data_IF_763970858369
#
_entry.id   IF_763970858369
#
_cell.length_a   1.000
_cell.length_b   1.000
_cell.length_c   1.000
_cell.angle_alpha   90.00
_cell.angle_beta   90.00
_cell.angle_gamma   90.00
#
_symmetry.space_group_name_H-M   'P 1'
#
loop_
_entity.id
_entity.type
_entity.pdbx_description
1 polymer ?
#
# COMPACT_ATOMS: atom_id res chain seq x y z
N UNK A 1 -8.70 0.17 13.19
CA UNK A 1 -7.74 -1.08 13.50
C UNK A 1 -7.98 -2.39 12.86
N UNK A 2 -8.66 -2.31 12.20
CA UNK A 2 -9.39 -3.40 11.53
C UNK A 2 -9.04 -3.58 9.83
N UNK A 3 -8.70 -2.44 8.91
CA UNK A 3 -8.05 -2.13 7.74
C UNK A 3 -6.59 -2.02 7.70
N UNK A 4 -6.10 -1.78 6.12
CA UNK A 4 -5.46 -1.36 5.98
C UNK A 4 -4.11 -2.34 6.51
N UNK A 5 -3.74 -3.23 7.05
CA UNK A 5 -2.85 -3.96 7.81
C UNK A 5 -1.28 -4.12 7.39
N UNK A 6 -0.94 -3.00 6.59
CA UNK A 6 0.28 -2.70 5.98
C UNK A 6 1.87 -3.09 6.00
N UNK A 7 1.41 -3.15 7.51
CA UNK A 7 2.68 -2.93 8.74
C UNK A 7 3.07 -4.20 8.60
N UNK A 8 1.89 -5.48 8.41
CA UNK A 8 1.98 -6.92 9.06
C UNK A 8 3.55 -7.43 7.58
N UNK A 9 3.43 -6.81 7.02
CA UNK A 9 3.74 -7.25 5.10
C UNK A 9 5.26 -6.29 4.97
N UNK A 10 5.34 -4.97 5.23
CA UNK A 10 5.85 -3.98 4.87
C UNK A 10 6.74 -3.42 5.60
N UNK A 11 8.06 -3.21 5.49
CA UNK A 11 8.36 -2.21 6.80
C UNK A 11 8.76 -0.35 6.19
N UNK A 12 8.22 -0.16 7.29
CA UNK A 12 8.06 1.31 7.46
C UNK A 12 9.31 1.84 8.62
N UNK A 13 10.00 2.68 8.20
CA UNK A 13 10.88 3.59 9.31
C UNK A 13 10.35 4.43 10.76
N UNK A 14 10.71 3.69 11.30
CA UNK A 14 9.68 4.17 12.73
C UNK A 14 8.45 3.64 12.96
N UNK A 15 8.00 2.83 12.44
CA UNK A 15 6.85 1.98 13.03
C UNK A 15 7.34 0.27 13.51
N UNK A 16 6.44 0.36 14.47
CA UNK A 16 6.76 -0.64 15.29
C UNK A 16 5.82 -2.07 14.47
N UNK A 17 6.75 -3.24 15.16
CA UNK A 17 5.82 -4.21 14.79
C UNK A 17 5.72 -4.67 12.93
N UNK A 18 6.60 -4.15 12.45
CA UNK A 18 6.55 -4.60 10.94
C UNK A 18 6.88 -5.48 10.05
N UNK A 19 6.44 -6.26 9.12
CA UNK A 19 6.84 -7.12 8.01
C UNK A 19 7.84 -7.01 7.10
N UNK A 20 8.28 -8.33 6.63
CA UNK A 20 9.76 -8.03 5.57
C UNK A 20 8.99 -9.08 4.43
N UNK A 21 7.87 -9.67 5.00
CA UNK A 21 7.11 -10.52 3.36
C UNK A 21 7.29 -9.50 1.79
N UNK A 22 6.75 -8.31 2.03
CA UNK A 22 7.17 -7.61 0.80
C UNK A 22 7.96 -6.37 1.01
N UNK A 23 8.44 -5.53 -0.15
CA UNK A 23 9.42 -4.38 -0.05
C UNK A 23 9.18 -3.30 0.66
N UNK A 24 10.08 -2.88 1.15
CA UNK A 24 9.78 -2.03 2.18
C UNK A 24 8.93 -0.78 1.47
N UNK A 25 8.41 0.33 2.54
CA UNK A 25 7.58 1.47 2.20
C UNK A 25 8.55 2.83 2.12
N UNK A 26 9.88 2.86 1.41
CA UNK A 26 10.73 3.68 1.19
C UNK A 26 10.75 4.58 0.29
N UNK A 27 10.95 5.62 0.34
CA UNK A 27 10.96 6.74 -1.14
C UNK A 27 9.60 6.76 -2.12
N UNK A 28 8.67 6.72 -1.80
CA UNK A 28 7.42 5.74 -2.31
C UNK A 28 7.57 6.82 -3.66
N UNK A 29 7.78 8.56 -3.24
CA UNK A 29 7.76 9.36 -4.13
C UNK A 29 9.14 8.76 -5.40
N UNK A 30 9.54 8.70 -4.99
CA UNK A 30 10.87 8.28 -6.41
C UNK A 30 10.36 7.13 -7.16
N UNK A 31 9.99 6.23 -6.13
CA UNK A 31 9.23 4.64 -7.26
C UNK A 31 8.11 4.84 -8.12
N UNK A 32 7.29 5.65 -7.50
CA UNK A 32 6.13 5.67 -8.10
C UNK A 32 6.28 7.54 -8.10
N UNK A 33 7.26 8.42 -9.56
CA UNK A 33 6.62 9.18 -9.35
C UNK A 33 5.09 10.17 -9.81
N UNK A 34 4.47 8.95 -10.05
CA UNK A 34 3.00 8.86 -10.59
C UNK A 34 2.05 8.44 -9.51
N UNK A 35 1.13 9.61 -8.92
CA UNK A 35 0.30 8.90 -7.72
C UNK A 35 -0.49 7.91 -8.18
N UNK A 36 -1.33 8.19 -9.25
CA UNK A 36 -2.01 7.05 -9.85
C UNK A 36 -1.85 5.75 -10.19
N UNK A 37 -0.22 5.40 -10.49
CA UNK A 37 0.42 4.04 -10.36
C UNK A 37 0.25 3.62 -8.92
N UNK A 38 0.96 4.16 -7.97
CA UNK A 38 0.90 3.43 -6.36
C UNK A 38 -0.93 3.28 -6.27
N UNK A 39 -1.48 4.93 -6.42
CA UNK A 39 -2.97 3.73 -6.02
C UNK A 39 -3.57 2.97 -6.83
N UNK A 40 -3.03 2.49 -7.91
CA UNK A 40 -3.58 0.98 -8.52
C UNK A 40 -3.18 0.25 -8.03
N UNK A 41 -1.86 0.50 -7.24
CA UNK A 41 -1.25 -0.59 -6.57
C UNK A 41 -1.84 -1.25 -5.76
N UNK A 42 -2.07 -0.57 -5.12
CA UNK A 42 -3.24 -0.13 -3.71
C UNK A 42 -4.52 -0.84 -3.62
N UNK A 43 -4.65 0.03 -4.67
CA UNK A 43 -6.20 -0.58 -5.08
C UNK A 43 -6.88 -2.22 -5.36
N UNK A 44 -5.92 -2.39 -6.52
CA UNK A 44 -6.20 -3.92 -6.81
C UNK A 44 -4.71 -4.23 -7.86
N UNK A 45 -3.25 -4.66 -6.55
CA UNK A 45 -2.50 -4.83 -7.37
C UNK A 45 -2.48 -6.59 -7.93
N UNK A 46 -3.19 -7.01 -8.01
CA UNK A 46 -3.60 -8.19 -8.70
C UNK A 46 -3.68 -8.21 -10.52
N UNK A 47 -4.28 -6.51 -10.96
CA UNK A 47 -4.31 -6.40 -11.91
C UNK A 47 -2.83 -6.36 -12.58
N UNK A 48 -1.54 -5.77 -12.21
CA UNK A 48 -0.33 -6.00 -11.97
C UNK A 48 0.41 -7.62 -11.97
N UNK A 49 0.04 -8.16 -10.98
CA UNK A 49 1.00 -9.49 -10.81
C UNK A 49 -0.38 -10.46 -10.06
N UNK A 50 -0.97 -11.03 -11.09
CA UNK A 50 -1.78 -11.84 -10.30
C UNK A 50 -1.60 -12.80 -9.49
N UNK A 51 -0.61 -13.03 -8.91
CA UNK A 51 0.24 -14.23 -8.30
C UNK A 51 0.52 -13.11 -6.67
N UNK A 52 0.07 -11.91 -6.54
CA UNK A 52 0.57 -10.94 -5.58
C UNK A 52 -0.38 -11.43 -4.16
N UNK A 53 0.10 -11.74 -3.33
CA UNK A 53 -0.88 -12.03 -1.81
C UNK A 53 -0.87 -10.31 -1.28
N UNK A 54 -0.55 -9.11 -1.86
CA UNK A 54 -1.15 -8.00 -1.62
C UNK A 54 -2.30 -8.13 -1.96
N UNK A 55 -3.51 -7.49 -0.35
CA UNK A 55 -5.13 -7.70 -1.14
C UNK A 55 -5.41 -6.43 -2.05
N UNK A 56 -6.64 -6.58 -2.77
CA UNK A 56 -6.91 -5.62 -3.34
C UNK A 56 -7.73 -4.82 -2.73
N UNK A 57 -7.19 -3.83 -2.21
CA UNK A 57 -8.27 -2.94 -1.07
C UNK A 57 -9.19 -2.46 -1.30
N UNK A 58 -9.17 -2.01 -2.99
CA UNK A 58 -10.16 -1.37 -3.54
C UNK A 58 -11.24 -2.23 -3.92
N UNK A 59 -10.80 -3.27 -4.29
CA UNK A 59 -11.78 -4.62 -5.03
C UNK A 59 -12.70 -5.12 -4.04
N UNK A 60 -12.22 -5.50 -3.54
CA UNK A 60 -12.50 -6.48 -2.33
C UNK A 60 -13.08 -5.20 -1.02
N UNK A 61 -13.42 -4.09 -1.48
CA UNK A 61 -13.69 -2.61 -0.71
C UNK A 61 -13.70 -3.08 1.11
N UNK A 62 -12.34 -3.25 0.85
CA UNK A 62 -11.67 -3.10 2.52
C UNK A 62 -10.94 -1.58 2.98
N UNK A 63 -11.07 -1.13 1.80
CA UNK A 63 -10.84 0.17 2.26
C UNK A 63 -12.22 0.93 1.18
N UNK A 64 -12.31 2.13 1.43
CA UNK A 64 -12.87 3.54 0.51
C UNK A 64 -12.25 3.85 -0.09
N UNK A 65 -12.32 4.82 -1.07
CA UNK A 65 -11.89 5.41 -2.05
C UNK A 65 -10.82 6.13 -1.36
N UNK A 66 -11.76 6.92 -0.76
CA UNK A 66 -10.80 8.44 0.50
C UNK A 66 -9.91 7.95 1.36
N UNK A 67 -9.97 6.42 2.02
CA UNK A 67 -9.11 5.81 2.85
C UNK A 67 -8.10 5.11 2.53
N UNK A 68 -8.41 4.93 0.67
CA UNK A 68 -6.94 4.66 -0.04
C UNK A 68 -6.27 6.37 -0.71
N UNK A 69 -6.87 7.31 -0.97
CA UNK A 69 -6.37 8.29 -0.88
C UNK A 69 -5.65 8.55 0.12
N UNK A 70 -6.10 8.94 1.47
CA UNK A 70 -5.49 9.52 2.65
C UNK A 70 -4.38 8.07 2.97
N UNK A 71 -4.41 6.86 2.55
CA UNK A 71 -3.07 5.97 2.41
C UNK A 71 -2.03 6.47 1.57
N UNK A 72 -2.23 6.42 0.38
CA UNK A 72 -2.13 7.18 -0.48
C UNK A 72 -0.64 8.25 -0.04
N UNK A 73 -1.50 9.48 0.50
CA UNK A 73 -0.59 10.71 1.03
C UNK A 73 0.03 10.15 2.26
N UNK A 74 0.21 9.30 3.08
CA UNK A 74 0.87 8.71 4.22
C UNK A 74 2.09 8.43 3.71
N UNK A 75 1.82 7.31 2.69
CA UNK A 75 2.98 6.41 2.06
C UNK A 75 3.77 7.76 1.49
N UNK A 76 3.62 8.73 0.93
CA UNK A 76 4.20 9.63 0.14
C UNK A 76 4.94 10.75 1.15
N UNK A 77 4.18 10.38 2.47
CA UNK A 77 4.54 11.67 3.20
C UNK A 77 6.03 10.66 3.91
N UNK A 78 6.11 9.11 4.08
CA UNK A 78 7.29 8.51 4.40
C UNK A 78 8.44 8.48 3.97
#
# INVERSE_FOLDING_TARGET
RNKGNCLSCHFVQGAEMTGTIAPPLISMKLRYPNAANLRSQIWDATAQNPETVMPPYGRHLILTEEEIDQLLEYIYSL
#
